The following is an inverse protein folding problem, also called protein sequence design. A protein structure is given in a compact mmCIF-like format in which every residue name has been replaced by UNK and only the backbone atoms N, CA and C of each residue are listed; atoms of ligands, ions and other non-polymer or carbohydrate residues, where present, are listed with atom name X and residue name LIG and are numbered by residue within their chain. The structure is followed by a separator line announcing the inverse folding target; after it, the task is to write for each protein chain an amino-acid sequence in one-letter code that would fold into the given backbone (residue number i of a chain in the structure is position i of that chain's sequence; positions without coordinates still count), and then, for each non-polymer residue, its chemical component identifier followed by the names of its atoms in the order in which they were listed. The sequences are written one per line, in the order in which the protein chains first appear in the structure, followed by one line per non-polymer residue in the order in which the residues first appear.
data_IF_647206667589
#
_entry.id   IF_647206667589
#
_cell.length_a   1.000
_cell.length_b   1.000
_cell.length_c   1.000
_cell.angle_alpha   90.00
_cell.angle_beta   90.00
_cell.angle_gamma   90.00
#
_symmetry.space_group_name_H-M   'P 1'
#
loop_
_entity.id
_entity.type
_entity.pdbx_description
1 polymer ?
#
# COMPACT_ATOMS: atom_id res chain seq x y z
N UNK A 1 -6.04 11.64 7.00
CA UNK A 1 -5.48 11.18 8.25
C UNK A 1 -4.33 10.85 8.60
N UNK A 2 -3.68 11.26 10.02
CA UNK A 2 -2.94 10.46 10.90
C UNK A 2 -3.21 9.28 11.20
N UNK A 3 -2.34 8.04 11.34
CA UNK A 3 -2.78 6.51 11.63
C UNK A 3 -0.97 6.49 12.64
N UNK A 4 -1.22 6.15 13.26
CA UNK A 4 0.43 5.30 14.49
C UNK A 4 -0.77 4.24 15.06
N UNK A 5 -0.33 2.78 14.78
CA UNK A 5 -0.24 1.59 15.32
C UNK A 5 0.83 1.34 16.25
N UNK A 6 0.34 0.62 17.47
CA UNK A 6 2.07 -0.17 17.92
C UNK A 6 1.30 -1.48 18.43
N UNK A 7 2.34 -2.28 17.73
CA UNK A 7 2.25 -3.92 17.76
C UNK A 7 3.50 -5.03 18.74
N UNK A 8 3.31 -5.18 19.33
CA UNK A 8 4.43 -6.40 20.10
C UNK A 8 3.82 -7.31 19.60
N UNK A 9 5.08 -8.16 18.62
CA UNK A 9 4.69 -9.61 18.52
C UNK A 9 4.69 -10.87 19.14
N UNK A 10 5.31 -11.71 19.02
CA UNK A 10 4.79 -12.69 20.40
C UNK A 10 5.81 -12.31 21.66
N UNK A 11 5.47 -12.63 22.52
CA UNK A 11 5.89 -12.67 23.96
C UNK A 11 5.52 -14.18 24.05
N UNK A 12 6.44 -14.25 24.68
CA UNK A 12 6.51 -15.57 25.63
C UNK A 12 6.57 -15.33 27.33
N UNK A 13 5.52 -15.52 27.87
CA UNK A 13 6.05 -15.95 29.76
C UNK A 13 6.51 -16.58 29.93
N UNK A 14 7.65 -16.48 31.23
CA UNK A 14 8.91 -16.95 31.73
C UNK A 14 8.81 -18.05 31.48
N UNK A 15 9.64 -18.91 30.70
CA UNK A 15 9.98 -20.60 30.87
C UNK A 15 10.83 -20.74 32.14
N UNK A 16 9.77 -21.12 33.17
CA UNK A 16 10.05 -21.66 34.27
C UNK A 16 10.28 -23.55 33.97
N UNK A 17 11.80 -23.08 33.95
CA UNK A 17 12.50 -24.85 34.08
C UNK A 17 12.13 -25.41 35.18
N UNK A 18 10.91 -26.57 34.66
CA UNK A 18 10.75 -27.58 35.78
C UNK A 18 11.78 -28.65 35.98
N UNK A 19 12.58 -29.06 36.87
CA UNK A 19 13.40 -29.52 36.97
C UNK A 19 12.51 -31.67 36.03
N UNK A 20 13.19 -32.55 35.96
CA UNK A 20 12.18 -33.49 35.63
C UNK A 20 11.92 -34.69 36.21
N UNK A 21 11.86 -33.82 37.77
CA UNK A 21 11.60 -34.77 38.84
C UNK A 21 10.18 -34.16 39.33
N UNK A 22 9.94 -32.67 38.77
CA UNK A 22 8.78 -31.78 39.20
C UNK A 22 9.49 -31.26 40.25
N UNK A 23 10.36 -31.10 41.08
CA UNK A 23 11.37 -29.90 42.08
C UNK A 23 11.29 -28.97 41.38
N UNK A 24 11.55 -28.11 42.31
CA UNK A 24 11.06 -26.73 41.97
C UNK A 24 12.77 -26.12 41.15
N UNK A 25 12.32 -25.58 40.14
CA UNK A 25 12.89 -24.25 39.62
C UNK A 25 14.42 -24.26 39.62
N UNK A 26 14.86 -24.30 38.36
CA UNK A 26 16.17 -23.98 38.23
C UNK A 26 15.85 -22.83 37.79
N UNK A 27 17.06 -21.23 38.29
CA UNK A 27 17.31 -20.38 37.43
C UNK A 27 18.16 -20.46 37.25
N UNK A 28 18.37 -19.43 35.68
CA UNK A 28 19.96 -19.78 35.24
C UNK A 28 20.88 -18.76 36.07
N UNK A 29 21.36 -19.40 36.70
CA UNK A 29 22.90 -18.93 37.22
C UNK A 29 24.10 -18.25 36.69
N UNK A 30 24.54 -17.22 37.14
CA UNK A 30 25.57 -16.74 36.80
C UNK A 30 26.49 -17.29 36.92
N UNK A 31 27.72 -17.82 35.68
CA UNK A 31 28.50 -18.46 36.15
C UNK A 31 30.18 -18.33 37.27
N UNK A 32 30.14 -16.60 37.36
CA UNK A 32 30.98 -16.43 38.20
C UNK A 32 30.46 -15.72 39.67
N UNK A 33 29.23 -15.39 39.53
CA UNK A 33 28.35 -14.91 40.73
C UNK A 33 27.80 -16.04 41.61
N UNK A 34 27.80 -16.92 40.75
CA UNK A 34 26.55 -18.08 41.63
C UNK A 34 25.02 -17.82 41.94
N UNK A 35 25.11 -16.32 41.47
CA UNK A 35 23.56 -15.67 41.94
C UNK A 35 22.66 -15.89 40.38
N UNK A 36 21.11 -15.99 41.04
CA UNK A 36 19.96 -15.95 39.77
C UNK A 36 20.09 -14.72 39.17
N UNK A 37 20.39 -15.15 37.54
CA UNK A 37 20.14 -13.80 36.47
C UNK A 37 18.84 -13.27 36.40
N UNK A 38 18.36 -12.33 36.77
CA UNK A 38 17.25 -11.21 36.70
C UNK A 38 16.62 -11.75 35.06
N UNK A 39 15.49 -12.25 35.10
CA UNK A 39 14.99 -12.50 33.88
C UNK A 39 14.16 -11.86 33.03
N UNK A 40 13.99 -11.17 32.62
CA UNK A 40 12.36 -10.39 32.20
C UNK A 40 10.97 -11.47 32.13
N UNK A 41 10.31 -11.29 32.94
CA UNK A 41 8.45 -11.88 33.07
C UNK A 41 8.31 -12.14 31.55
N UNK A 42 8.65 -11.38 30.72
CA UNK A 42 8.11 -11.36 29.27
C UNK A 42 9.63 -11.65 28.32
N UNK A 43 9.51 -11.87 26.95
CA UNK A 43 10.36 -12.18 26.52
C UNK A 43 9.78 -11.31 24.84
N UNK A 44 9.85 -10.43 24.78
CA UNK A 44 9.40 -10.11 23.17
C UNK A 44 10.09 -9.97 22.26
N UNK A 45 9.60 -10.65 21.24
CA UNK A 45 10.72 -11.48 20.31
C UNK A 45 10.66 -10.10 19.35
N UNK A 46 9.77 -8.98 18.80
CA UNK A 46 9.49 -8.05 17.69
C UNK A 46 8.54 -7.07 18.56
N UNK A 47 8.57 -5.79 18.03
CA UNK A 47 7.97 -4.56 18.14
C UNK A 47 8.04 -3.68 16.81
N UNK A 48 6.69 -3.86 16.81
CA UNK A 48 6.28 -2.26 15.66
C UNK A 48 5.79 -1.62 15.98
N UNK A 49 5.84 -0.49 15.08
CA UNK A 49 5.70 0.74 15.47
C UNK A 49 5.62 1.31 13.70
N UNK A 50 3.88 1.64 13.87
CA UNK A 50 3.51 1.88 12.15
C UNK A 50 2.40 3.19 12.00
N UNK A 51 3.53 3.93 11.65
CA UNK A 51 2.89 5.42 11.32
C UNK A 51 2.39 5.50 9.54
N UNK A 52 1.44 6.79 9.67
CA UNK A 52 0.58 6.30 8.38
C UNK A 52 -0.21 7.62 8.22
N UNK A 53 0.37 8.02 7.03
CA UNK A 53 -0.62 9.70 7.19
C UNK A 53 -0.88 9.44 5.62
N UNK A 54 -2.08 9.24 5.22
CA UNK A 54 -3.05 8.90 4.11
C UNK A 54 -4.44 9.49 4.21
N UNK A 55 -4.77 10.62 3.70
CA UNK A 55 -3.48 11.12 2.65
C UNK A 55 -2.65 12.30 3.71
N UNK A 56 -1.41 12.65 3.65
CA UNK A 56 -0.70 13.91 4.51
C UNK A 56 -1.42 15.00 4.13
N UNK A 57 -1.42 15.43 2.84
CA UNK A 57 -2.07 16.37 2.20
C UNK A 57 -2.88 16.30 1.10
N UNK A 58 -4.12 16.23 1.20
CA UNK A 58 -4.81 15.86 -0.34
C UNK A 58 -5.66 17.45 -0.64
N UNK A 59 -6.01 17.53 -1.64
CA UNK A 59 -6.56 18.66 -2.47
C UNK A 59 -7.72 18.21 -3.21
N UNK A 60 -9.10 18.38 -3.57
CA UNK A 60 -10.21 17.87 -4.30
C UNK A 60 -10.41 19.44 -4.83
N UNK A 61 -10.67 19.64 -6.02
CA UNK A 61 -11.54 20.69 -6.95
C UNK A 61 -12.08 20.30 -8.17
N UNK A 62 -13.20 20.85 -7.80
CA UNK A 62 -14.56 20.66 -8.79
C UNK A 62 -14.04 21.86 -9.32
N UNK A 63 -14.27 21.96 -11.04
CA UNK A 63 -14.47 23.37 -11.57
C UNK A 63 -15.64 23.39 -11.88
N UNK A 64 -16.08 23.80 -12.79
CA UNK A 64 -17.77 24.54 -12.90
C UNK A 64 -18.01 23.18 -14.68
N UNK A 65 -16.78 23.02 -15.34
CA UNK A 65 -16.92 22.80 -16.34
C UNK A 65 -16.89 20.57 -16.04
N UNK A 66 -17.44 20.41 -15.27
CA UNK A 66 -17.50 19.13 -15.02
C UNK A 66 -16.40 18.24 -14.70
N UNK A 67 -15.08 19.32 -14.56
CA UNK A 67 -13.72 18.47 -14.28
C UNK A 67 -13.47 18.51 -12.54
N UNK A 68 -12.77 17.33 -12.30
CA UNK A 68 -12.34 17.12 -11.13
C UNK A 68 -10.87 16.51 -10.80
N UNK A 69 -10.48 17.39 -9.99
CA UNK A 69 -8.70 17.18 -9.95
C UNK A 69 -8.62 16.97 -8.21
N UNK A 70 -7.77 15.76 -8.20
CA UNK A 70 -7.50 15.16 -6.97
C UNK A 70 -5.78 15.13 -7.02
N UNK A 71 -5.33 16.00 -5.81
CA UNK A 71 -3.79 15.38 -5.51
C UNK A 71 -3.69 15.18 -3.85
N UNK A 72 -3.11 14.12 -4.04
CA UNK A 72 -2.72 13.44 -2.59
C UNK A 72 -1.49 12.80 -2.32
N UNK A 73 -0.63 13.65 -1.31
CA UNK A 73 0.42 13.00 -0.98
C UNK A 73 0.56 11.45 0.18
N UNK A 74 0.96 11.09 -0.20
CA UNK A 74 1.06 9.58 1.18
C UNK A 74 2.51 9.85 1.90
N UNK A 75 2.68 9.44 3.05
CA UNK A 75 3.25 8.66 3.43
C UNK A 75 3.41 7.81 4.50
N UNK A 76 4.05 6.86 4.67
CA UNK A 76 3.49 5.54 5.68
C UNK A 76 5.20 5.37 5.61
N UNK A 77 5.64 4.96 7.01
CA UNK A 77 7.02 4.39 7.41
C UNK A 77 6.57 3.33 8.82
N UNK A 78 7.08 2.08 8.40
CA UNK A 78 7.26 0.90 9.69
C UNK A 78 8.24 0.24 10.08
N UNK A 79 8.51 0.54 11.67
CA UNK A 79 9.75 -0.34 12.19
C UNK A 79 9.21 -1.13 13.07
N UNK A 80 10.36 -2.36 12.65
CA UNK A 80 10.11 -3.28 13.28
C UNK A 80 11.32 -3.76 13.96
N UNK A 81 11.54 -3.42 15.22
CA UNK A 81 12.33 -3.95 16.20
C UNK A 81 12.26 -6.04 16.07
N UNK A 82 13.36 -6.40 15.77
CA UNK A 82 14.01 -7.59 16.13
C UNK A 82 14.76 -8.00 17.27
N UNK A 83 14.33 -7.84 18.31
CA UNK A 83 15.04 -8.13 19.42
C UNK A 83 16.35 -9.15 19.34
N UNK A 84 15.73 -10.30 18.82
CA UNK A 84 16.52 -12.02 18.93
C UNK A 84 17.61 -11.50 17.78
N UNK A 85 17.55 -10.82 16.93
CA UNK A 85 18.53 -10.09 15.64
C UNK A 85 19.20 -8.99 15.99
N UNK A 86 18.42 -7.92 17.07
CA UNK A 86 19.38 -7.07 17.28
C UNK A 86 19.59 -6.29 16.27
N UNK A 87 18.37 -6.04 15.76
CA UNK A 87 18.10 -5.25 14.06
C UNK A 87 16.76 -4.56 14.15
N UNK A 88 16.88 -3.06 13.48
CA UNK A 88 15.39 -2.57 13.41
C UNK A 88 15.55 -2.81 11.73
N UNK A 89 14.31 -3.22 10.82
CA UNK A 89 14.05 -3.06 9.93
C UNK A 89 13.06 -1.87 9.83
N UNK A 90 13.36 -0.96 8.85
CA UNK A 90 12.93 0.07 8.05
C UNK A 90 11.90 0.15 7.05
N UNK A 91 10.79 0.01 7.30
CA UNK A 91 10.00 0.13 5.85
C UNK A 91 9.40 1.09 5.93
N UNK A 92 9.79 2.50 4.42
CA UNK A 92 8.99 3.70 4.26
C UNK A 92 8.78 3.70 3.02
N UNK A 93 7.34 3.93 2.70
CA UNK A 93 6.72 4.19 1.09
C UNK A 93 5.84 5.96 1.56
N UNK A 94 6.64 6.36 0.16
CA UNK A 94 5.95 7.79 -0.45
C UNK A 94 5.39 7.77 -1.69
N UNK A 95 4.32 8.57 -1.69
CA UNK A 95 3.83 8.15 -3.08
C UNK A 95 2.51 9.67 -2.73
N UNK A 96 2.69 10.23 -4.37
CA UNK A 96 2.03 10.92 -5.15
C UNK A 96 0.76 10.67 -5.96
N UNK A 97 0.02 10.66 -5.75
CA UNK A 97 -1.26 10.91 -6.58
C UNK A 97 -2.22 11.82 -7.12
N UNK A 98 -2.13 11.96 -8.71
CA UNK A 98 -3.06 13.05 -9.26
C UNK A 98 -3.86 12.45 -9.90
N UNK A 99 -5.12 12.56 -9.30
CA UNK A 99 -6.16 12.40 -10.15
C UNK A 99 -6.83 13.39 -11.15
N UNK A 100 -7.12 13.16 -12.40
CA UNK A 100 -8.34 13.98 -13.25
C UNK A 100 -9.91 13.37 -13.74
N UNK A 101 -10.89 13.85 -13.33
CA UNK A 101 -12.15 13.17 -13.79
C UNK A 101 -13.13 14.03 -14.80
N UNK A 102 -13.02 14.09 -16.30
CA UNK A 102 -14.10 14.89 -16.57
C UNK A 102 -15.13 13.87 -17.18
N UNK A 103 -16.74 14.74 -17.11
CA UNK A 103 -17.59 14.35 -17.64
C UNK A 103 -18.84 15.10 -18.33
N UNK A 104 -18.26 14.37 -19.21
CA UNK A 104 -19.24 15.02 -20.57
C UNK A 104 -20.33 14.82 -20.55
N UNK A 105 -21.32 15.48 -20.07
CA UNK A 105 -22.84 15.39 -20.33
C UNK A 105 -23.49 15.37 -22.20
N UNK A 106 -24.19 14.65 -22.49
CA UNK A 106 -25.20 14.74 -23.46
C UNK A 106 -23.98 14.41 -25.22
N UNK A 107 -23.26 13.33 -24.40
CA UNK A 107 -21.96 13.04 -25.38
C UNK A 107 -22.49 12.04 -26.45
N UNK A 108 -22.83 12.67 -28.03
CA UNK A 108 -23.33 11.96 -28.68
C UNK A 108 -22.34 11.40 -29.79
N UNK A 109 -22.65 9.79 -29.26
CA UNK A 109 -21.95 8.46 -30.37
C UNK A 109 -22.29 8.95 -31.71
N UNK A 110 -21.85 8.57 -32.29
CA UNK A 110 -21.54 7.85 -34.06
C UNK A 110 -22.77 6.85 -33.96
N UNK A 111 -23.00 6.00 -32.92
CA UNK A 111 -23.65 4.77 -33.11
C UNK A 111 -25.12 4.84 -33.13
N UNK A 112 -25.51 5.05 -33.95
CA UNK A 112 -27.01 4.56 -34.56
C UNK A 112 -27.72 3.41 -34.27
N UNK A 113 -28.10 3.63 -33.30
CA UNK A 113 -29.34 2.25 -33.28
C UNK A 113 -30.32 2.11 -34.34
N UNK A 114 -30.56 1.14 -35.01
CA UNK A 114 -31.52 0.42 -35.68
C UNK A 114 -32.83 0.88 -35.17
N UNK A 115 -33.50 2.25 -36.00
CA UNK A 115 -34.98 2.57 -35.62
C UNK A 115 -34.56 4.04 -34.87
N UNK A 116 -33.99 4.76 -34.36
CA UNK A 116 -33.82 5.73 -33.55
C UNK A 116 -33.11 6.61 -34.88
N UNK A 117 -33.90 7.87 -35.40
CA UNK A 117 -33.14 8.91 -36.00
C UNK A 117 -32.39 9.53 -35.33
N UNK A 118 -32.66 9.87 -34.09
CA UNK A 118 -31.46 10.30 -32.56
C UNK A 118 -30.57 9.85 -32.84
N UNK A 119 -28.86 10.00 -32.29
CA UNK A 119 -27.64 9.34 -31.90
C UNK A 119 -28.10 9.00 -29.85
N UNK A 120 -27.62 8.21 -30.00
CA UNK A 120 -27.46 7.97 -28.40
C UNK A 120 -26.97 9.11 -27.51
N UNK A 121 -27.79 10.09 -26.68
CA UNK A 121 -27.01 10.92 -25.95
C UNK A 121 -26.62 10.82 -24.57
N UNK A 122 -25.86 10.59 -24.33
CA UNK A 122 -25.38 10.22 -22.81
C UNK A 122 -24.40 10.18 -21.84
N UNK A 123 -24.21 10.66 -21.01
CA UNK A 123 -23.41 11.08 -19.88
C UNK A 123 -21.57 9.84 -20.60
N UNK A 124 -20.53 10.68 -20.67
CA UNK A 124 -19.32 10.31 -20.98
C UNK A 124 -18.21 10.32 -19.82
N UNK A 125 -17.99 9.65 -18.92
CA UNK A 125 -17.04 9.57 -17.92
C UNK A 125 -15.65 9.63 -18.29
N UNK A 126 -14.70 10.37 -18.18
CA UNK A 126 -13.23 9.86 -18.60
C UNK A 126 -12.67 10.17 -17.43
N UNK A 127 -11.21 9.29 -16.46
CA UNK A 127 -10.85 9.38 -15.52
C UNK A 127 -9.44 9.19 -15.95
N UNK A 128 -8.39 9.62 -15.38
CA UNK A 128 -6.89 9.86 -15.38
C UNK A 128 -6.16 9.83 -13.88
N UNK A 129 -6.18 8.57 -13.73
CA UNK A 129 -5.17 8.79 -12.23
C UNK A 129 -3.49 8.44 -12.49
N UNK A 130 -2.82 9.32 -11.99
CA UNK A 130 -1.22 9.11 -12.04
C UNK A 130 -1.03 9.24 -11.24
N UNK A 131 0.13 7.61 -10.49
CA UNK A 131 0.23 7.86 -9.20
C UNK A 131 2.04 7.17 -9.06
N UNK A 132 3.13 8.53 -8.63
CA UNK A 132 4.33 8.23 -8.25
C UNK A 132 4.64 7.54 -7.04
N UNK A 133 5.11 6.57 -6.57
CA UNK A 133 5.74 5.96 -5.51
C UNK A 133 7.02 5.53 -5.21
N UNK A 134 7.64 5.54 -4.42
CA UNK A 134 8.64 5.38 -3.51
C UNK A 134 8.61 4.26 -2.90
N UNK A 135 9.13 3.19 -2.93
CA UNK A 135 8.94 2.17 -1.37
C UNK A 135 10.51 2.03 -0.96
N UNK A 136 11.12 1.79 0.06
CA UNK A 136 12.53 1.71 0.64
C UNK A 136 12.29 0.98 2.00
N UNK A 137 13.51 -0.09 1.97
CA UNK A 137 13.59 -0.77 3.14
C UNK A 137 15.04 -0.76 3.49
N UNK A 138 15.20 -0.60 4.71
CA UNK A 138 16.09 -0.62 5.52
C UNK A 138 16.53 -1.45 6.52
N UNK A 139 17.94 -2.35 6.63
CA UNK A 139 18.10 -2.91 8.00
C UNK A 139 19.16 -2.15 8.42
N UNK A 140 18.79 -1.46 9.82
CA UNK A 140 19.74 -1.42 10.68
C UNK A 140 20.36 -2.18 11.64
N UNK A 141 21.47 -2.47 12.17
CA UNK A 141 22.09 -3.30 12.82
C UNK A 141 22.46 -2.96 14.72
N UNK A 142 21.86 -2.93 15.47
CA UNK A 142 22.13 -1.67 16.39
C UNK A 142 23.27 -1.94 17.79
N UNK A 143 23.78 -3.59 16.94
CA UNK A 143 25.58 -3.71 17.90
C UNK A 143 26.82 -2.81 16.83
N UNK A 144 26.14 -2.55 15.85
CA UNK A 144 27.57 -2.15 14.79
C UNK A 144 26.84 -0.57 14.45
N UNK A 145 25.94 0.40 14.59
CA UNK A 145 25.34 1.14 14.09
C UNK A 145 25.43 1.04 12.88
N UNK A 146 25.56 -0.03 12.17
CA UNK A 146 25.69 -0.02 10.52
C UNK A 146 24.11 -0.03 9.59
N UNK A 147 23.56 0.79 8.87
CA UNK A 147 22.80 0.28 7.98
C UNK A 147 22.74 -0.10 6.56
N UNK A 148 21.94 -0.66 6.10
CA UNK A 148 22.20 -1.40 4.94
C UNK A 148 20.66 -1.13 4.32
N UNK A 149 20.45 -0.39 2.80
CA UNK A 149 19.36 -1.17 2.17
C UNK A 149 19.09 -2.50 1.66
N UNK A 150 18.03 -2.78 1.84
CA UNK A 150 17.79 -4.11 1.54
C UNK A 150 16.87 -4.22 0.22
N UNK A 151 15.82 -3.51 0.23
CA UNK A 151 14.95 -3.05 -0.99
C UNK A 151 14.79 -1.67 -1.10
N UNK A 152 14.07 -1.75 -2.63
CA UNK A 152 13.85 -0.19 -2.88
C UNK A 152 13.05 -0.45 -4.28
N UNK A 153 12.22 0.28 -4.29
CA UNK A 153 11.25 -0.01 -5.90
C UNK A 153 10.66 1.78 -5.70
N UNK A 154 10.58 2.25 -7.32
CA UNK A 154 10.33 3.47 -7.45
C UNK A 154 9.04 2.89 -8.37
N UNK A 155 7.93 3.34 -8.43
CA UNK A 155 6.54 2.47 -9.29
C UNK A 155 6.23 3.79 -9.98
N UNK A 156 5.79 4.14 -11.43
CA UNK A 156 4.77 4.95 -11.69
C UNK A 156 3.84 3.85 -12.47
N UNK A 157 2.68 4.25 -12.01
CA UNK A 157 1.19 3.84 -12.32
C UNK A 157 0.26 4.84 -13.13
N UNK A 158 -0.26 4.77 -14.32
CA UNK A 158 -1.07 5.62 -15.33
C UNK A 158 -2.08 4.61 -15.05
N UNK A 159 -3.64 4.85 -14.82
CA UNK A 159 -4.57 4.38 -14.89
C UNK A 159 -5.63 5.81 -15.31
N UNK A 160 -6.09 4.86 -16.94
CA UNK A 160 -6.97 5.61 -17.42
C UNK A 160 -8.43 4.98 -17.75
N UNK A 161 -9.50 5.42 -17.71
CA UNK A 161 -10.59 5.18 -18.03
C UNK A 161 -11.43 5.62 -18.49
N UNK A 162 -12.44 5.35 -19.28
CA UNK A 162 -13.96 5.90 -20.08
C UNK A 162 -14.79 5.26 -20.10
N UNK A 163 -16.09 5.37 -19.26
CA UNK A 163 -17.08 4.82 -18.85
C UNK A 163 -18.57 5.79 -19.99
N UNK A 164 -18.78 4.96 -21.25
CA UNK A 164 -19.69 5.57 -21.59
C UNK A 164 -21.07 4.61 -20.99
N UNK A 165 -22.16 5.47 -20.90
CA UNK A 165 -23.74 5.32 -20.37
C UNK A 165 -24.51 5.01 -21.43
N UNK A 166 -24.18 3.66 -22.03
CA UNK A 166 -25.43 3.34 -23.64
C UNK A 166 -27.08 3.24 -23.07
N UNK A 167 -27.43 2.99 -22.20
CA UNK A 167 -28.76 2.90 -21.90
C UNK A 167 -29.28 2.89 -20.17
N UNK A 168 -29.94 2.73 -19.71
CA UNK A 168 -30.31 2.54 -18.01
C UNK A 168 -29.60 1.41 -17.66
N UNK A 169 -29.54 0.35 -18.77
CA UNK A 169 -29.13 -0.76 -18.23
C UNK A 169 -27.68 -0.77 -18.60
N UNK A 170 -27.02 -0.35 -19.67
CA UNK A 170 -26.08 -0.31 -20.54
C UNK A 170 -25.00 0.45 -20.03
N UNK A 171 -23.52 0.12 -19.67
CA UNK A 171 -22.70 0.59 -19.86
C UNK A 171 -21.30 0.49 -20.18
N UNK A 172 -20.56 0.91 -21.26
CA UNK A 172 -19.76 0.59 -21.70
C UNK A 172 -18.62 1.09 -21.21
N UNK A 173 -17.54 0.47 -20.78
CA UNK A 173 -16.12 0.65 -20.47
C UNK A 173 -14.94 0.19 -21.09
N UNK A 174 -14.22 1.31 -20.90
CA UNK A 174 -12.50 1.34 -21.86
C UNK A 174 -11.54 1.52 -20.83
N UNK A 175 -10.70 0.53 -20.46
CA UNK A 175 -9.72 0.98 -19.60
C UNK A 175 -8.29 0.82 -20.59
N UNK A 176 -7.35 1.34 -19.66
CA UNK A 176 -5.99 1.46 -19.95
C UNK A 176 -4.94 1.35 -18.83
N UNK A 177 -4.23 0.30 -17.89
CA UNK A 177 -3.37 0.36 -16.85
C UNK A 177 -1.95 0.84 -17.59
N UNK A 178 -0.96 1.26 -17.20
CA UNK A 178 0.33 1.34 -17.31
C UNK A 178 0.94 1.08 -15.88
N UNK A 179 2.13 0.36 -15.40
CA UNK A 179 2.88 0.30 -14.64
C UNK A 179 4.61 0.02 -14.85
N UNK A 180 5.26 0.96 -14.68
CA UNK A 180 6.60 0.98 -14.73
C UNK A 180 7.35 0.91 -13.02
N UNK A 181 7.53 -0.34 -12.81
CA UNK A 181 8.92 -0.72 -11.90
C UNK A 181 9.93 -0.57 -11.93
N UNK A 182 10.53 0.09 -11.25
CA UNK A 182 12.09 0.04 -11.53
C UNK A 182 12.63 0.15 -10.13
N UNK A 183 13.69 -0.94 -9.94
CA UNK A 183 14.73 -1.12 -8.64
C UNK A 183 15.32 -0.22 -8.15
N UNK A 184 15.50 -0.12 -7.02
CA UNK A 184 16.45 1.00 -6.40
C UNK A 184 17.70 0.88 -6.22
N UNK A 185 17.68 -0.75 -5.75
CA UNK A 185 18.79 -1.51 -5.34
C UNK A 185 19.00 -2.68 -6.65
N UNK A 186 19.66 -2.44 -7.61
CA UNK A 186 20.30 -3.27 -8.72
C UNK A 186 20.87 -4.79 -8.38
N UNK A 187 21.10 -5.00 -7.63
CA UNK A 187 22.00 -6.29 -7.25
C UNK A 187 21.43 -7.91 -7.84
N UNK A 188 19.76 -7.80 -8.15
CA UNK A 188 19.03 -8.92 -8.42
C UNK A 188 18.07 -8.90 -9.15
N UNK A 189 17.55 -7.35 -9.57
CA UNK A 189 16.18 -6.99 -9.76
C UNK A 189 16.15 -6.28 -11.16
N UNK A 190 15.78 -6.12 -12.26
CA UNK A 190 15.52 -5.44 -13.86
C UNK A 190 14.11 -4.75 -13.28
N UNK A 191 14.19 -3.34 -14.22
CA UNK A 191 13.05 -2.73 -14.19
C UNK A 191 11.79 -3.87 -15.14
N UNK A 192 10.62 -3.37 -14.47
CA UNK A 192 9.26 -4.21 -15.50
C UNK A 192 8.35 -3.06 -15.52
N UNK A 193 8.01 -3.18 -16.83
CA UNK A 193 7.13 -2.91 -17.50
C UNK A 193 5.44 -3.75 -17.59
N UNK A 194 4.08 -3.35 -16.74
CA UNK A 194 2.94 -4.15 -17.21
C UNK A 194 1.95 -3.28 -17.77
N UNK A 195 1.28 -3.32 -18.95
CA UNK A 195 0.41 -2.96 -19.62
C UNK A 195 -1.13 -3.44 -19.87
N UNK A 196 -2.13 -3.40 -19.12
CA UNK A 196 -2.88 -3.49 -19.27
C UNK A 196 -4.17 -2.59 -19.79
N UNK A 197 -4.90 -2.88 -21.00
CA UNK A 197 -5.92 -2.65 -21.86
C UNK A 197 -7.22 -3.68 -22.24
N UNK A 198 -8.42 -2.68 -22.33
CA UNK A 198 -9.47 -3.77 -22.40
C UNK A 198 -11.05 -2.44 -22.43
N UNK A 199 -12.17 -3.60 -22.96
CA UNK A 199 -13.43 -2.95 -23.14
C UNK A 199 -14.47 -3.78 -22.60
N UNK A 200 -15.03 -3.36 -21.28
CA UNK A 200 -15.74 -4.01 -20.34
C UNK A 200 -17.84 -2.95 -20.80
N UNK A 201 -18.29 -3.96 -20.83
CA UNK A 201 -19.42 -4.01 -20.57
C UNK A 201 -20.36 -4.48 -19.34
N UNK A 202 -21.32 -3.76 -19.30
CA UNK A 202 -21.77 -3.91 -17.52
C UNK A 202 -23.44 -3.85 -18.39
N UNK A 203 -23.64 -4.76 -18.19
CA UNK A 203 -25.55 -4.60 -17.90
C UNK A 203 -26.25 -4.92 -16.49
N UNK A 204 -27.14 -4.18 -16.23
CA UNK A 204 -27.98 -4.37 -15.29
C UNK A 204 -29.09 -4.79 -15.60
N UNK A 205 -29.41 -5.71 -14.73
CA UNK A 205 -30.85 -6.63 -15.16
C UNK A 205 -31.37 -6.44 -13.95
N UNK A 206 -31.72 -5.30 -13.50
CA UNK A 206 -32.80 -4.61 -12.79
C UNK A 206 -34.06 -5.30 -12.75
N UNK A 207 -34.61 -5.84 -11.95
CA UNK A 207 -35.90 -6.12 -12.26
C UNK A 207 -37.05 -5.27 -12.49
#
# INVERSE_FOLDING_TARGET
AYQCTYSVGSYSSYQQWVSLDGSERGFTLDQQTQRPIPSSPFNISSVSITEKFAPLLGVNVTLKNNINVNTEYRDSRTLTLNSAAGQVVEANTKSLVLGAGYKIANFNTFLKMKGSQKGISNDLTLNLDFQFSNSQALIRNISTNSAQATSGTRSITINFTANYVLSKKVTVGAYFDHQINTPLISSSAYPTTNSNYGVSINLSLAK
#
